data_IF_091488798454
#
_entry.id   IF_091488798454
#
_cell.length_a   1.000
_cell.length_b   1.000
_cell.length_c   1.000
_cell.angle_alpha   90.00
_cell.angle_beta   90.00
_cell.angle_gamma   90.00
#
_symmetry.space_group_name_H-M   'P 1'
#
loop_
_entity.id
_entity.type
_entity.pdbx_description
1 polymer ?
#
# COMPACT_ATOMS: atom_id res chain seq x y z
N UNK A 1 -3.62 30.31 6.54
CA UNK A 1 -3.18 29.38 5.47
C UNK A 1 -4.78 27.97 5.42
N UNK A 2 -4.85 27.89 4.76
CA UNK A 2 -6.05 27.26 4.32
C UNK A 2 -5.02 25.67 3.63
N UNK A 3 -5.18 24.89 4.66
CA UNK A 3 -4.80 23.17 3.83
C UNK A 3 -5.99 22.97 2.97
N UNK A 4 -4.80 22.27 2.01
CA UNK A 4 -5.40 21.05 0.76
C UNK A 4 -6.05 20.04 1.21
N UNK A 5 -7.07 19.86 0.68
CA UNK A 5 -8.52 18.91 0.83
C UNK A 5 -7.53 17.88 0.76
N UNK A 6 -7.16 17.09 -0.25
CA UNK A 6 -6.12 16.44 -0.91
C UNK A 6 -5.02 17.00 -1.74
N UNK A 7 -4.24 15.43 -1.52
CA UNK A 7 -3.41 15.51 -2.22
C UNK A 7 -2.71 14.25 -3.12
N UNK A 8 -1.65 14.63 -4.19
CA UNK A 8 -1.38 13.59 -5.32
C UNK A 8 -0.44 12.88 -5.22
N UNK A 9 0.23 11.48 -4.75
CA UNK A 9 1.29 11.41 -5.39
C UNK A 9 1.32 10.77 -6.64
N UNK A 10 2.62 10.46 -7.33
CA UNK A 10 2.75 9.49 -8.65
C UNK A 10 3.52 9.67 -9.13
N UNK A 11 4.30 8.58 -10.13
CA UNK A 11 5.20 8.61 -10.39
C UNK A 11 6.42 8.22 -9.69
N UNK A 12 5.94 6.66 -8.85
CA UNK A 12 6.46 6.06 -8.24
C UNK A 12 7.57 5.03 -8.79
N UNK A 13 8.96 4.84 -8.39
CA UNK A 13 9.60 3.82 -8.75
C UNK A 13 10.53 3.55 -7.69
N UNK A 14 11.06 2.22 -7.70
CA UNK A 14 12.28 1.63 -6.49
C UNK A 14 13.11 1.11 -7.51
N UNK A 15 14.08 2.00 -7.62
CA UNK A 15 15.88 1.30 -8.37
C UNK A 15 17.06 0.97 -7.27
N UNK A 16 18.21 0.33 -7.94
CA UNK A 16 19.21 0.94 -6.95
C UNK A 16 19.85 2.06 -7.54
N UNK A 17 20.76 2.16 -6.51
CA UNK A 17 21.59 3.65 -6.57
C UNK A 17 22.34 3.30 -7.98
N UNK A 18 22.99 4.42 -8.41
CA UNK A 18 23.59 4.20 -9.83
C UNK A 18 22.96 3.43 -10.88
N UNK A 19 22.49 2.59 -10.89
CA UNK A 19 21.55 2.76 -12.21
C UNK A 19 20.39 3.37 -12.64
N UNK A 20 20.33 3.63 -14.19
CA UNK A 20 19.59 4.40 -14.63
C UNK A 20 18.19 3.89 -14.76
N UNK A 21 17.29 4.51 -15.26
CA UNK A 21 15.52 3.84 -15.32
C UNK A 21 16.01 3.85 -16.53
N UNK A 22 15.97 2.74 -16.93
CA UNK A 22 15.79 2.36 -18.33
C UNK A 22 16.74 0.94 -18.69
N UNK A 23 18.07 0.71 -17.48
CA UNK A 23 18.36 -0.63 -17.92
C UNK A 23 18.15 -1.72 -17.28
N UNK A 24 16.66 -2.20 -16.62
CA UNK A 24 16.22 -3.31 -16.44
C UNK A 24 14.97 -3.44 -16.75
N UNK A 25 15.32 -4.80 -17.95
CA UNK A 25 14.36 -5.97 -18.50
C UNK A 25 13.53 -6.88 -17.41
N UNK A 26 12.41 -6.59 -17.18
CA UNK A 26 11.64 -7.69 -16.69
C UNK A 26 12.75 -8.61 -15.37
N UNK A 27 13.11 -8.04 -14.02
CA UNK A 27 13.91 -9.53 -13.50
C UNK A 27 12.21 -9.42 -12.21
N UNK A 28 11.86 -10.70 -13.19
CA UNK A 28 11.13 -11.87 -11.90
C UNK A 28 11.41 -11.66 -10.49
N UNK A 29 11.23 -10.85 -9.33
CA UNK A 29 11.70 -11.21 -7.97
C UNK A 29 11.60 -12.57 -8.22
N UNK A 30 12.26 -13.57 -7.54
CA UNK A 30 12.55 -15.26 -7.08
C UNK A 30 11.04 -15.28 -6.08
N UNK A 31 10.29 -15.43 -6.46
CA UNK A 31 9.21 -16.27 -5.35
C UNK A 31 9.58 -16.69 -4.25
N UNK A 32 9.68 -16.47 -3.01
CA UNK A 32 10.43 -16.92 -1.96
C UNK A 32 9.33 -17.77 -1.46
N UNK A 33 9.93 -19.03 -1.13
CA UNK A 33 9.00 -20.31 -0.69
C UNK A 33 8.27 -20.21 0.27
N UNK A 34 6.82 -20.60 0.32
CA UNK A 34 5.81 -20.31 1.22
C UNK A 34 6.46 -21.37 2.55
N UNK A 35 6.88 -20.85 3.60
CA UNK A 35 6.91 -21.59 4.83
C UNK A 35 5.99 -21.77 5.69
N UNK A 36 4.84 -23.50 5.22
CA UNK A 36 3.59 -23.23 5.87
C UNK A 36 4.13 -23.43 7.62
N UNK A 37 3.50 -22.80 8.79
CA UNK A 37 3.76 -24.11 9.75
C UNK A 37 2.21 -24.13 9.74
N UNK A 38 2.17 -25.52 10.41
CA UNK A 38 1.31 -26.30 10.51
C UNK A 38 0.13 -25.44 11.79
N UNK A 39 -1.44 -25.39 10.85
CA UNK A 39 -2.04 -24.70 12.12
C UNK A 39 -2.94 -25.59 13.04
N UNK A 40 -2.58 -25.30 14.32
CA UNK A 40 -4.03 -25.93 15.27
C UNK A 40 -5.32 -25.50 14.92
N UNK A 41 -6.63 -26.15 14.59
CA UNK A 41 -7.80 -25.43 14.74
C UNK A 41 -8.30 -24.49 15.52
N UNK A 42 -8.50 -23.03 15.33
CA UNK A 42 -9.13 -22.30 16.41
C UNK A 42 -10.55 -22.38 16.97
N UNK A 43 -10.77 -22.28 18.13
CA UNK A 43 -12.23 -21.98 18.70
C UNK A 43 -13.45 -21.25 18.34
N UNK A 44 -14.58 -21.37 18.10
CA UNK A 44 -15.44 -20.48 17.28
C UNK A 44 -15.75 -19.13 18.22
N UNK A 45 -14.70 -18.10 17.46
CA UNK A 45 -15.16 -17.30 17.36
C UNK A 45 -16.40 -16.81 17.29
N UNK A 46 -16.92 -15.42 17.54
CA UNK A 46 -17.85 -14.56 17.57
C UNK A 46 -18.10 -14.08 15.80
N UNK A 47 -19.16 -14.11 15.15
CA UNK A 47 -19.43 -13.62 14.38
C UNK A 47 -18.85 -12.03 13.70
N UNK A 48 -17.93 -12.03 13.26
CA UNK A 48 -17.38 -10.76 13.07
C UNK A 48 -18.10 -9.50 12.72
N UNK A 49 -17.92 -8.40 13.35
CA UNK A 49 -19.62 -7.45 12.73
C UNK A 49 -19.01 -7.27 10.68
N UNK A 50 -20.16 -6.86 10.20
CA UNK A 50 -19.80 -6.74 8.61
C UNK A 50 -19.23 -5.25 8.14
N UNK A 51 -18.63 -5.33 7.14
CA UNK A 51 -17.74 -4.66 6.42
C UNK A 51 -18.43 -3.50 6.53
N UNK A 52 -17.85 -2.54 7.34
CA UNK A 52 -18.19 -1.13 6.91
C UNK A 52 -17.75 -0.59 4.73
N UNK A 53 -17.98 0.13 4.34
CA UNK A 53 -18.17 -0.08 2.85
C UNK A 53 -16.67 0.64 2.68
N UNK A 54 -15.45 0.72 3.09
CA UNK A 54 -14.43 1.06 2.38
C UNK A 54 -13.54 -0.41 2.22
N UNK A 55 -13.74 -0.96 0.76
CA UNK A 55 -12.57 -1.76 0.60
C UNK A 55 -11.09 -1.09 0.35
N UNK A 56 -10.33 -2.43 0.34
CA UNK A 56 -8.83 -2.19 -0.03
C UNK A 56 -8.85 -0.95 -1.19
N UNK A 57 -8.18 0.40 -1.34
CA UNK A 57 -7.64 1.11 -2.04
C UNK A 57 -7.60 0.38 -3.26
N UNK A 58 -6.46 -0.18 -3.38
CA UNK A 58 -6.02 -0.85 -4.97
C UNK A 58 -4.72 -1.22 -4.81
N UNK A 59 -4.12 -1.30 -5.89
CA UNK A 59 -2.50 -1.50 -5.98
C UNK A 59 -2.24 -0.77 -6.99
N UNK A 60 -1.17 -0.09 -6.59
CA UNK A 60 0.03 1.31 -7.19
C UNK A 60 1.20 0.34 -7.40
N UNK A 61 1.15 0.84 -9.16
CA UNK A 61 2.04 0.48 -9.92
C UNK A 61 3.44 1.30 -9.34
N UNK A 62 4.89 0.20 -9.07
CA UNK A 62 5.88 0.99 -8.66
C UNK A 62 6.68 0.56 -9.76
N UNK A 63 7.75 1.21 -10.17
CA UNK A 63 8.65 0.98 -11.56
C UNK A 63 9.53 0.84 -9.98
N UNK A 64 10.38 -0.55 -11.48
CA UNK A 64 11.25 -1.22 -10.97
C UNK A 64 11.06 -2.34 -9.15
N UNK A 65 10.09 -2.13 -9.12
CA UNK A 65 9.48 -3.39 -7.99
C UNK A 65 7.84 -4.35 -8.52
N UNK A 66 7.10 -3.11 -8.91
CA UNK A 66 6.26 -4.12 -9.11
C UNK A 66 4.86 -3.65 -8.69
N UNK A 67 3.50 -4.41 -8.81
CA UNK A 67 2.04 -3.87 -7.91
C UNK A 67 2.44 -3.68 -6.62
N UNK A 68 2.11 -2.83 -5.90
CA UNK A 68 1.64 -2.83 -4.23
C UNK A 68 0.91 -2.37 -4.26
N UNK A 69 -0.04 -3.19 -2.77
CA UNK A 69 -0.88 -2.80 -2.37
C UNK A 69 -1.37 -2.04 -1.36
N UNK A 70 -2.32 -1.03 -1.12
CA UNK A 70 -2.40 0.01 -0.50
C UNK A 70 -3.43 0.00 1.11
N UNK A 71 -2.81 0.02 2.43
CA UNK A 71 -3.34 -0.28 3.22
C UNK A 71 -3.91 1.13 4.06
N UNK A 72 -5.45 1.70 4.31
CA UNK A 72 -5.59 2.87 4.62
C UNK A 72 -5.44 2.05 6.06
N UNK A 73 -5.10 3.00 7.15
CA UNK A 73 -5.81 3.38 8.72
C UNK A 73 -6.79 3.36 9.10
N UNK A 74 -7.36 2.88 10.20
CA UNK A 74 -8.85 3.23 10.35
C UNK A 74 -9.93 2.49 10.24
N UNK A 75 -9.41 0.44 10.18
CA UNK A 75 -10.03 -0.34 10.40
C UNK A 75 -10.45 -0.80 11.22
N UNK A 76 -11.63 -1.10 11.42
CA UNK A 76 -12.78 -1.32 12.75
C UNK A 76 -12.77 -0.13 14.04
N UNK A 77 -12.21 1.22 13.04
CA UNK A 77 -12.82 2.33 13.80
C UNK A 77 -14.81 2.84 13.44
N UNK A 78 -14.95 3.23 14.25
CA UNK A 78 -16.40 3.85 14.30
C UNK A 78 -16.53 4.89 13.29
N UNK A 79 -15.41 5.53 12.70
CA UNK A 79 -15.33 6.82 11.30
C UNK A 79 -15.11 5.45 10.22
N UNK A 80 -14.62 4.62 10.36
CA UNK A 80 -13.82 3.67 9.33
C UNK A 80 -13.07 3.83 8.78
N UNK A 81 -12.68 3.77 7.86
CA UNK A 81 -11.73 3.36 6.99
C UNK A 81 -10.72 4.58 6.50
N UNK A 82 -9.81 5.52 6.40
CA UNK A 82 -9.32 6.61 5.85
C UNK A 82 -9.13 6.71 4.45
N UNK A 83 -10.34 7.69 3.94
CA UNK A 83 -10.24 8.12 2.54
C UNK A 83 -8.65 8.18 2.30
N UNK A 84 -8.48 7.36 0.94
CA UNK A 84 -7.28 7.02 0.41
C UNK A 84 -7.85 6.58 -1.28
N UNK A 85 -7.71 6.91 -2.14
CA UNK A 85 -7.96 6.75 -3.56
C UNK A 85 -6.57 6.05 -4.58
N UNK A 86 -6.86 4.89 -5.14
CA UNK A 86 -5.64 4.49 -6.20
C UNK A 86 -6.42 4.49 -7.43
N UNK A 87 -5.94 5.87 -8.28
CA UNK A 87 -6.35 5.82 -9.51
C UNK A 87 -5.60 5.53 -10.54
N UNK A 88 -5.80 5.03 -11.97
CA UNK A 88 -5.40 4.31 -12.73
C UNK A 88 -4.42 3.35 -12.24
N UNK A 89 -4.52 2.58 -11.07
CA UNK A 89 -3.17 2.17 -10.31
C UNK A 89 -2.05 2.88 -10.55
N UNK A 90 -1.52 4.36 -10.60
CA UNK A 90 -0.44 4.59 -10.86
C UNK A 90 -0.73 6.27 -10.30
N UNK A 91 -1.61 6.82 -9.52
CA UNK A 91 -1.69 7.64 -8.83
C UNK A 91 -2.40 7.44 -7.33
N UNK A 92 -1.73 7.85 -6.41
CA UNK A 92 -2.34 8.13 -5.18
C UNK A 92 -2.86 9.30 -4.58
N UNK A 93 -4.18 9.16 -4.14
CA UNK A 93 -5.15 10.49 -3.71
C UNK A 93 -4.95 10.04 -2.44
N UNK A 94 -4.53 11.32 -1.36
CA UNK A 94 -5.06 11.20 -0.08
C UNK A 94 -5.70 12.24 0.49
N UNK A 95 -6.54 12.17 1.29
CA UNK A 95 -7.59 13.29 1.76
C UNK A 95 -7.17 13.84 2.94
N UNK A 96 -7.73 14.67 3.50
CA UNK A 96 -7.29 15.60 4.52
C UNK A 96 -7.55 14.19 6.36
N UNK A 97 -6.25 14.38 6.81
CA UNK A 97 -6.52 13.22 7.89
C UNK A 97 -6.47 11.75 7.49
N UNK A 98 -5.98 11.50 6.04
CA UNK A 98 -5.84 10.15 5.78
C UNK A 98 -4.48 9.53 6.26
N UNK A 99 -4.37 8.52 6.34
CA UNK A 99 -2.55 7.88 6.76
C UNK A 99 -3.12 6.35 5.89
N UNK A 100 -1.93 5.90 4.87
CA UNK A 100 -2.04 4.79 3.85
C UNK A 100 -0.34 4.20 4.37
N UNK A 101 -0.17 2.73 3.96
CA UNK A 101 0.98 2.33 3.83
C UNK A 101 1.26 1.51 2.79
N UNK A 102 1.94 1.04 2.29
CA UNK A 102 2.33 -0.40 1.54
C UNK A 102 2.45 -1.56 1.85
N UNK A 103 1.87 -2.30 1.51
CA UNK A 103 1.25 -3.59 1.67
C UNK A 103 1.92 -4.71 0.02
N UNK A 104 2.06 -5.86 0.84
CA UNK A 104 1.96 -6.69 -0.33
C UNK A 104 0.86 -7.41 -0.68
N UNK A 105 -0.24 -7.48 0.30
CA UNK A 105 -1.48 -7.74 0.14
C UNK A 105 -2.34 -6.96 0.61
N UNK A 106 -3.82 -6.98 0.78
CA UNK A 106 -5.08 -6.21 1.67
C UNK A 106 -6.22 -6.85 1.78
N UNK A 107 -6.60 -7.02 3.02
CA UNK A 107 -7.64 -7.69 3.32
C UNK A 107 -8.55 -6.54 3.72
N UNK A 108 -9.56 -6.27 3.17
CA UNK A 108 -10.63 -5.62 3.52
C UNK A 108 -11.16 -5.33 4.88
N UNK A 109 -11.20 -4.34 6.19
CA UNK A 109 -11.61 -4.39 6.99
C UNK A 109 -10.75 -5.07 8.63
N UNK A 110 -9.65 -5.99 8.12
CA UNK A 110 -8.98 -6.68 8.94
C UNK A 110 -6.98 -6.40 8.80
N UNK A 111 -7.20 -5.79 10.53
CA UNK A 111 -5.45 -5.55 10.47
C UNK A 111 -5.04 -7.04 11.02
N UNK A 112 -4.01 -6.76 9.98
CA UNK A 112 -2.56 -7.67 10.07
C UNK A 112 -1.30 -6.78 9.59
N UNK A 113 -0.51 -7.15 10.37
CA UNK A 113 1.17 -6.57 10.31
C UNK A 113 1.65 -7.39 9.37
N UNK A 114 1.32 -8.77 9.18
CA UNK A 114 2.08 -9.30 8.14
C UNK A 114 1.61 -8.64 6.43
N UNK A 115 0.83 -8.43 6.67
CA UNK A 115 0.21 -7.58 4.91
C UNK A 115 1.18 -6.71 4.97
N UNK A 116 1.64 -5.60 5.76
CA UNK A 116 2.84 -4.36 5.71
C UNK A 116 3.69 -4.88 4.56
N UNK A 117 4.30 -4.26 3.98
CA UNK A 117 5.63 -4.82 2.77
C UNK A 117 6.70 -4.13 3.50
N UNK A 118 8.12 -4.97 4.02
CA UNK A 118 9.06 -4.62 4.46
C UNK A 118 10.19 -4.39 3.86
N UNK A 119 10.13 -3.44 3.34
CA UNK A 119 11.08 -3.23 2.15
C UNK A 119 12.51 -3.03 2.49
N UNK A 120 13.75 -3.87 1.67
CA UNK A 120 15.37 -3.32 2.26
C UNK A 120 15.50 -2.21 1.03
N UNK A 121 15.82 -0.77 1.87
CA UNK A 121 16.09 -0.21 0.77
C UNK A 121 17.42 0.47 1.26
N UNK A 122 18.57 -0.66 1.45
CA UNK A 122 19.69 -0.78 1.33
C UNK A 122 20.06 -0.29 0.38
N UNK A 123 21.07 0.59 -0.30
CA UNK A 123 21.36 0.74 -1.52
C UNK A 123 20.04 0.80 -2.66
N UNK A 124 18.99 1.31 -2.12
CA UNK A 124 18.17 1.68 -3.88
C UNK A 124 17.67 2.52 -3.37
N UNK A 125 17.21 3.69 -4.13
CA UNK A 125 16.04 4.83 -4.46
C UNK A 125 14.91 4.75 -4.54
N UNK A 126 14.25 5.02 -3.59
CA UNK A 126 12.97 5.38 -3.92
C UNK A 126 12.66 6.91 -4.79
N UNK A 127 11.59 7.42 -5.49
CA UNK A 127 11.43 8.24 -6.10
C UNK A 127 9.51 8.14 -6.61
N UNK A 128 8.95 9.62 -6.51
CA UNK A 128 8.24 9.47 -6.15
C UNK A 128 7.73 11.31 -7.05
N UNK A 129 6.77 11.87 -7.39
CA UNK A 129 6.27 13.19 -7.40
C UNK A 129 4.92 13.57 -6.49
N UNK A 130 4.85 14.65 -5.74
CA UNK A 130 3.53 15.21 -5.81
C UNK A 130 2.86 15.97 -6.22
N UNK A 131 1.94 16.58 -6.26
CA UNK A 131 1.13 17.80 -6.23
C UNK A 131 0.53 18.09 -5.01
N UNK A 132 1.55 19.19 -4.91
CA UNK A 132 0.82 20.01 -3.52
C UNK A 132 0.41 21.36 -4.17
N UNK A 133 -0.63 21.50 -5.49
CA UNK A 133 -1.34 22.40 -5.79
C UNK A 133 -2.68 22.71 -4.64
N UNK A 134 -2.49 23.69 -3.93
CA UNK A 134 -3.54 23.88 -3.01
C UNK A 134 -3.68 23.56 -1.43
N UNK A 135 -2.45 23.20 -1.49
CA UNK A 135 -1.30 22.94 0.19
C UNK A 135 -1.29 24.23 0.58
#
# INVERSE_FOLDING_TARGET
>A
AACSEKVKFYGFSLTDIGKQPGDEASSEVPVQPAVTPAVPPPAPLAPAPAPSSSGCPGNLKVTGHGDVAVIPTGWGSPDGAAAIDVKDGRTLVTHMGARGYFADTCTSGVYSNEQYMAHGLLGKRIRFKTDLSGA
#
